data_IF_938557783805
#
_entry.id   IF_938557783805
#
_cell.length_a   1.000
_cell.length_b   1.000
_cell.length_c   1.000
_cell.angle_alpha   90.00
_cell.angle_beta   90.00
_cell.angle_gamma   90.00
#
_symmetry.space_group_name_H-M   'P 1'
#
loop_
_entity.id
_entity.type
_entity.pdbx_description
1 polymer ?
#
# COMPACT_ATOMS: atom_id res chain seq x y z
N UNK A 1 27.89 39.23 29.32
CA UNK A 1 27.06 38.80 28.11
C UNK A 1 27.04 38.13 26.97
N UNK A 2 28.31 38.63 26.17
CA UNK A 2 29.09 37.99 25.21
C UNK A 2 29.67 36.53 25.61
N UNK A 3 30.14 35.96 26.07
CA UNK A 3 30.40 35.02 26.40
C UNK A 3 29.36 33.64 26.30
N UNK A 4 27.98 34.23 27.33
CA UNK A 4 27.01 33.31 27.50
C UNK A 4 26.40 32.61 26.27
N UNK A 5 26.44 33.89 25.13
CA UNK A 5 25.64 33.66 24.00
C UNK A 5 26.78 32.66 22.70
N UNK A 6 27.86 32.62 23.28
CA UNK A 6 28.78 32.44 22.05
C UNK A 6 28.95 30.35 22.40
N UNK A 7 28.79 30.53 23.88
CA UNK A 7 28.15 29.21 24.45
C UNK A 7 26.84 28.40 23.81
N UNK A 8 25.90 29.03 24.24
CA UNK A 8 24.86 28.12 23.62
C UNK A 8 24.50 28.26 22.28
N UNK A 9 25.06 29.13 21.01
CA UNK A 9 25.84 28.63 20.08
C UNK A 9 26.39 27.48 19.90
N UNK A 10 27.74 27.34 20.52
CA UNK A 10 28.25 26.10 20.07
C UNK A 10 27.39 25.12 20.70
N UNK A 11 26.76 24.83 21.91
CA UNK A 11 26.28 23.88 21.77
C UNK A 11 24.88 23.28 21.31
N UNK A 12 24.37 24.32 20.64
CA UNK A 12 22.88 23.93 19.53
C UNK A 12 23.79 23.92 18.21
N UNK A 13 25.02 24.17 17.84
CA UNK A 13 25.91 23.61 16.58
C UNK A 13 25.79 22.37 17.02
N UNK A 14 26.66 21.59 17.90
CA UNK A 14 26.88 20.22 18.47
C UNK A 14 25.87 19.66 18.32
N UNK A 15 24.52 19.30 18.86
CA UNK A 15 23.22 19.37 19.06
C UNK A 15 23.00 18.68 17.38
N UNK A 16 23.06 20.29 16.45
CA UNK A 16 22.42 19.82 14.92
C UNK A 16 23.70 19.17 14.17
N UNK A 17 24.92 19.07 14.76
CA UNK A 17 25.84 17.69 14.06
C UNK A 17 25.48 16.99 14.06
N UNK A 18 25.19 16.42 16.16
CA UNK A 18 24.51 15.32 16.23
C UNK A 18 23.51 14.66 15.77
N UNK A 19 22.40 15.48 15.39
CA UNK A 19 21.31 15.24 15.12
C UNK A 19 21.18 14.87 13.23
N UNK A 20 22.24 15.43 12.56
CA UNK A 20 22.60 15.40 11.03
C UNK A 20 23.28 14.23 11.18
N UNK A 21 24.36 13.77 11.67
CA UNK A 21 25.28 12.79 11.97
C UNK A 21 24.03 11.40 12.26
N UNK A 22 22.96 11.71 13.01
CA UNK A 22 22.06 10.48 13.81
C UNK A 22 21.23 10.20 12.47
N UNK A 23 20.96 11.13 11.48
CA UNK A 23 20.32 11.31 10.24
C UNK A 23 20.78 10.09 9.33
N UNK A 24 22.06 10.91 8.78
CA UNK A 24 23.14 9.78 7.86
C UNK A 24 23.12 8.71 8.45
N UNK A 25 22.68 7.98 9.44
CA UNK A 25 22.73 6.52 10.01
C UNK A 25 20.85 6.02 9.82
N UNK A 26 19.90 6.70 9.56
CA UNK A 26 18.57 6.20 9.58
C UNK A 26 18.68 5.48 7.88
N UNK A 27 18.85 4.32 7.86
CA UNK A 27 18.59 3.36 6.13
C UNK A 27 17.44 3.26 6.60
N UNK A 28 16.88 3.28 5.63
CA UNK A 28 14.71 3.78 5.90
C UNK A 28 14.59 2.48 4.67
N UNK A 29 14.20 1.50 5.00
CA UNK A 29 13.84 0.42 3.84
C UNK A 29 12.46 0.73 3.30
N UNK A 30 12.62 0.24 1.93
CA UNK A 30 11.75 0.19 0.93
C UNK A 30 10.66 0.00 0.91
N UNK A 31 10.31 -1.25 2.01
CA UNK A 31 9.02 -1.90 2.61
C UNK A 31 8.94 -1.04 3.97
N UNK A 32 9.17 0.10 4.54
CA UNK A 32 8.90 1.78 5.48
C UNK A 32 7.21 1.64 5.34
N UNK A 33 6.43 2.39 5.97
CA UNK A 33 5.52 3.15 5.93
C UNK A 33 5.79 4.40 5.08
N UNK A 34 7.04 5.04 5.34
CA UNK A 34 7.18 6.48 5.09
C UNK A 34 7.45 6.37 3.47
N UNK A 35 8.47 5.40 3.24
CA UNK A 35 8.67 5.05 1.39
C UNK A 35 7.97 4.63 1.21
N UNK A 36 6.37 3.74 1.37
CA UNK A 36 5.43 3.23 0.70
C UNK A 36 4.57 4.39 0.57
N UNK A 37 4.22 5.29 1.05
CA UNK A 37 3.38 6.74 1.60
C UNK A 37 3.86 7.46 0.54
N UNK A 38 5.46 7.85 0.33
CA UNK A 38 6.19 8.51 -0.50
C UNK A 38 6.02 8.74 -2.12
N UNK A 39 5.98 6.86 -2.11
CA UNK A 39 6.06 6.26 -3.58
C UNK A 39 4.61 6.35 -4.39
N UNK A 40 3.48 6.27 -3.41
CA UNK A 40 2.21 5.84 -3.75
C UNK A 40 1.34 6.56 -3.25
N UNK A 41 1.41 7.63 -2.37
CA UNK A 41 0.58 8.14 -1.59
C UNK A 41 0.40 9.91 -1.59
N UNK A 42 1.54 10.16 -2.44
CA UNK A 42 1.59 11.65 -3.11
C UNK A 42 0.48 12.18 -4.05
N UNK A 43 0.50 13.05 -4.12
CA UNK A 43 -0.85 13.97 -5.13
C UNK A 43 0.12 14.18 -6.67
N UNK A 44 1.19 13.95 -6.82
CA UNK A 44 1.53 13.84 -8.33
C UNK A 44 1.70 13.12 -8.69
N UNK A 45 2.08 13.24 -10.22
CA UNK A 45 2.26 12.09 -11.40
C UNK A 45 2.71 10.95 -11.42
N UNK A 46 3.98 11.03 -10.74
CA UNK A 46 5.01 9.94 -10.32
C UNK A 46 4.18 8.93 -9.65
N UNK A 47 4.06 9.11 -8.46
CA UNK A 47 3.16 8.55 -7.40
C UNK A 47 1.94 7.81 -8.02
N UNK A 48 1.01 8.57 -9.15
CA UNK A 48 -0.10 8.48 -9.53
C UNK A 48 0.04 7.28 -10.41
N UNK A 49 1.18 7.75 -11.11
CA UNK A 49 1.23 6.26 -12.08
C UNK A 49 1.68 5.10 -11.60
N UNK A 50 2.71 5.09 -10.77
CA UNK A 50 2.90 4.04 -10.16
C UNK A 50 2.12 3.20 -9.37
N UNK A 51 1.01 4.16 -8.41
CA UNK A 51 -0.15 3.88 -7.66
C UNK A 51 -1.36 2.93 -8.32
N UNK A 52 -1.05 3.37 -9.97
CA UNK A 52 -2.59 2.88 -10.72
C UNK A 52 -1.85 1.86 -11.65
N UNK A 53 -0.24 1.11 -11.48
CA UNK A 53 -0.06 0.25 -12.21
C UNK A 53 0.13 -0.53 -11.01
N UNK A 54 0.42 -0.79 -10.04
CA UNK A 54 0.70 -1.42 -8.66
C UNK A 54 -1.05 -2.29 -8.34
N UNK A 55 -2.22 -1.27 -8.58
CA UNK A 55 -3.45 -1.51 -8.50
C UNK A 55 -3.90 -2.49 -9.57
N UNK A 56 -3.75 -2.19 -10.88
CA UNK A 56 -4.47 -2.71 -12.20
C UNK A 56 -3.45 -4.26 -12.23
N UNK A 57 -2.16 -4.45 -11.75
CA UNK A 57 -1.45 -5.79 -11.99
C UNK A 57 -2.35 -6.62 -10.44
N UNK A 58 -2.30 -5.96 -9.43
CA UNK A 58 -2.90 -6.46 -8.43
C UNK A 58 -4.38 -7.31 -8.83
N UNK A 59 -4.96 -6.47 -8.90
CA UNK A 59 -6.38 -6.73 -9.49
C UNK A 59 -6.78 -7.71 -10.76
N UNK A 60 -5.58 -7.49 -11.71
CA UNK A 60 -5.78 -8.38 -12.78
C UNK A 60 -7.08 -7.59 -14.08
N UNK A 61 -7.33 -9.17 -14.36
CA UNK A 61 -8.30 -9.29 -15.72
C UNK A 61 -8.54 -7.68 -16.16
N UNK A 62 -7.44 -7.06 -17.17
CA UNK A 62 -7.83 -6.00 -17.88
C UNK A 62 -7.91 -4.74 -17.07
N UNK A 63 -8.27 -4.66 -15.72
CA UNK A 63 -8.81 -3.33 -15.32
C UNK A 63 -7.40 -2.26 -15.71
N UNK A 64 -7.99 -1.08 -16.31
CA UNK A 64 -7.53 -0.14 -16.24
C UNK A 64 -7.88 1.07 -15.87
N UNK A 65 -6.95 1.80 -15.02
CA UNK A 65 -7.30 2.65 -14.05
C UNK A 65 -6.24 4.21 -14.86
N UNK A 66 -7.27 5.06 -15.33
CA UNK A 66 -6.47 6.14 -16.10
C UNK A 66 -6.33 7.14 -15.40
N UNK A 67 -6.60 7.75 -14.33
CA UNK A 67 -6.40 8.52 -13.14
C UNK A 67 -7.43 7.79 -11.56
N UNK A 68 -6.25 8.16 -11.08
CA UNK A 68 -7.00 8.25 -9.51
C UNK A 68 -6.49 8.95 -8.51
N UNK A 69 -7.13 9.98 -7.50
CA UNK A 69 -7.15 10.93 -6.33
C UNK A 69 -6.87 10.27 -4.98
N UNK A 70 -5.85 10.82 -4.46
CA UNK A 70 -5.69 10.48 -2.86
C UNK A 70 -7.04 11.32 -2.04
N UNK A 71 -7.59 10.22 -1.18
CA UNK A 71 -8.32 10.54 -0.44
C UNK A 71 -8.14 10.62 0.98
N UNK A 72 -8.62 11.26 1.84
CA UNK A 72 -8.43 11.31 3.25
C UNK A 72 -8.26 10.13 4.15
N UNK A 73 -7.16 9.81 4.32
CA UNK A 73 -7.26 8.44 5.29
C UNK A 73 -7.49 8.36 6.63
N UNK A 74 -7.92 9.39 6.95
CA UNK A 74 -8.63 9.50 8.57
C UNK A 74 -9.91 9.04 7.97
N UNK A 75 -10.66 8.05 8.88
CA UNK A 75 -12.13 7.25 8.80
C UNK A 75 -12.19 7.36 10.17
N UNK A 76 -13.55 8.75 10.31
CA UNK A 76 -14.17 9.02 11.73
C UNK A 76 -15.15 7.99 11.94
N UNK A 77 -15.28 7.95 13.51
CA UNK A 77 -16.38 6.95 13.89
C UNK A 77 -17.66 7.84 13.65
N UNK A 78 -18.51 7.12 13.18
CA UNK A 78 -20.03 7.36 12.50
C UNK A 78 -20.67 7.66 13.85
N UNK A 79 -20.10 6.91 15.03
CA UNK A 79 -21.04 6.75 16.52
C UNK A 79 -20.18 6.89 17.48
N UNK A 80 -20.51 7.62 18.47
CA UNK A 80 -19.54 7.58 19.70
C UNK A 80 -19.29 6.67 20.44
N UNK A 81 -17.88 6.58 20.29
CA UNK A 81 -17.18 5.09 20.81
C UNK A 81 -16.48 4.45 20.03
N UNK A 82 -17.23 4.23 18.50
CA UNK A 82 -16.83 3.88 17.76
C UNK A 82 -15.32 3.93 17.18
N UNK A 83 -14.51 2.97 16.59
CA UNK A 83 -13.09 3.06 16.42
C UNK A 83 -12.97 3.96 15.53
N UNK A 84 -11.83 4.77 15.09
CA UNK A 84 -11.22 6.31 14.33
C UNK A 84 -10.79 4.90 13.65
N UNK A 85 -10.63 4.98 12.33
CA UNK A 85 -9.63 4.18 11.21
C UNK A 85 -8.67 5.10 10.43
N UNK A 86 -7.10 4.67 10.71
CA UNK A 86 -6.40 5.26 9.36
C UNK A 86 -5.71 4.35 8.95
N UNK A 87 -5.80 4.61 7.70
CA UNK A 87 -5.47 3.81 6.31
C UNK A 87 -4.13 4.31 6.19
N UNK A 88 -3.34 3.53 5.51
CA UNK A 88 -1.73 3.69 4.52
C UNK A 88 -2.42 4.72 3.45
N UNK A 89 -2.88 4.29 2.42
CA UNK A 89 -3.30 4.88 1.56
C UNK A 89 -4.52 4.21 1.11
N UNK A 90 -5.84 5.74 0.83
CA UNK A 90 -6.83 5.45 0.11
C UNK A 90 -6.82 6.22 -1.13
N UNK A 91 -6.96 5.54 -2.39
CA UNK A 91 -7.52 6.32 -3.49
C UNK A 91 -8.61 6.02 -4.01
N UNK A 92 -9.13 6.77 -5.17
CA UNK A 92 -10.51 6.83 -5.71
C UNK A 92 -9.84 7.15 -7.27
N UNK A 93 -10.85 6.14 -8.28
CA UNK A 93 -10.27 5.99 -9.07
C UNK A 93 -11.56 7.21 -10.14
N UNK A 94 -11.33 7.30 -11.47
CA UNK A 94 -12.64 8.24 -12.09
C UNK A 94 -13.88 7.19 -12.12
N UNK A 95 -13.82 6.30 -12.16
CA UNK A 95 -15.06 5.59 -11.50
C UNK A 95 -16.15 5.17 -10.57
N UNK A 96 -15.15 5.70 -9.50
CA UNK A 96 -15.47 5.87 -8.05
C UNK A 96 -15.26 4.60 -7.47
N UNK A 97 -14.44 4.02 -8.00
CA UNK A 97 -13.85 2.58 -7.50
C UNK A 97 -12.88 3.21 -6.62
N UNK A 98 -13.24 2.08 -5.50
CA UNK A 98 -11.63 3.19 -4.13
C UNK A 98 -10.86 1.57 -4.29
N UNK A 99 -9.37 2.20 -3.53
CA UNK A 99 -8.65 1.18 -3.75
C UNK A 99 -8.00 1.75 -2.20
N UNK A 100 -8.15 0.77 -1.61
CA UNK A 100 -7.09 0.94 -0.10
C UNK A 100 -6.09 0.10 -0.06
N UNK A 101 -4.64 0.41 0.37
CA UNK A 101 -3.58 -0.19 -0.28
C UNK A 101 -2.48 0.12 1.04
N UNK A 102 -2.46 -1.05 1.74
CA UNK A 102 -1.51 -1.54 2.63
C UNK A 102 0.06 -2.36 2.33
N UNK A 103 0.57 -1.81 3.59
CA UNK A 103 2.08 -2.33 3.63
C UNK A 103 2.38 -2.89 4.83
N UNK A 104 2.31 -4.33 5.07
CA UNK A 104 2.59 -4.81 6.55
C UNK A 104 3.49 -5.71 6.69
N UNK A 105 4.67 -5.51 7.30
CA UNK A 105 5.87 -6.24 7.51
C UNK A 105 6.20 -7.55 8.73
N UNK A 106 5.04 -7.33 9.33
CA UNK A 106 4.88 -8.24 10.56
C UNK A 106 3.55 -9.00 10.20
N UNK A 107 2.41 -9.34 9.68
CA UNK A 107 1.56 -9.83 9.70
C UNK A 107 0.95 -10.62 10.86
N UNK A 108 -0.02 -10.45 11.56
CA UNK A 108 -0.35 -11.10 12.55
C UNK A 108 -2.29 -11.41 12.49
N UNK A 109 -2.78 -12.20 13.38
CA UNK A 109 -3.93 -12.73 13.42
C UNK A 109 -4.93 -11.46 13.24
N UNK A 110 -4.54 -10.34 14.06
CA UNK A 110 -5.24 -9.37 14.69
C UNK A 110 -5.26 -8.41 12.93
N UNK A 111 -4.19 -8.53 12.45
CA UNK A 111 -4.23 -7.80 10.99
C UNK A 111 -4.81 -7.98 9.97
N UNK A 112 -5.62 -9.32 10.08
CA UNK A 112 -6.51 -9.50 9.14
C UNK A 112 -8.44 -9.61 10.05
N UNK A 113 -8.18 -9.65 10.79
CA UNK A 113 -9.16 -8.79 11.23
C UNK A 113 -9.59 -7.33 11.37
N UNK A 114 -8.90 -6.03 11.57
CA UNK A 114 -8.51 -5.54 11.14
C UNK A 114 -8.79 -4.86 9.11
N UNK A 115 -8.26 -5.90 9.21
CA UNK A 115 -8.12 -5.79 7.07
C UNK A 115 -9.79 -5.81 6.75
N UNK A 116 -10.45 -6.70 7.29
CA UNK A 116 -11.96 -7.30 7.36
C UNK A 116 -12.66 -5.97 7.42
N UNK A 117 -12.50 -5.95 8.30
CA UNK A 117 -12.95 -4.35 9.50
C UNK A 117 -12.65 -3.37 8.66
N UNK A 118 -11.83 -2.59 7.81
CA UNK A 118 -11.50 -1.63 7.35
C UNK A 118 -11.80 -1.82 5.82
N UNK A 119 -11.95 -2.73 5.17
CA UNK A 119 -13.03 -2.84 3.74
C UNK A 119 -14.64 -2.86 4.30
N UNK A 120 -15.13 -3.64 4.51
CA UNK A 120 -16.30 -3.14 5.29
C UNK A 120 -16.62 -2.22 5.59
N UNK A 121 -15.85 -0.78 6.48
CA UNK A 121 -15.76 0.81 6.99
C UNK A 121 -16.01 0.90 5.32
N UNK A 122 -15.12 0.98 4.31
CA UNK A 122 -14.81 1.78 3.33
C UNK A 122 -15.81 1.46 2.42
N UNK A 123 -16.22 0.23 2.27
CA UNK A 123 -17.67 -0.11 1.57
C UNK A 123 -18.70 0.81 1.97
N UNK A 124 -19.01 0.88 3.49
CA UNK A 124 -20.33 1.55 4.25
C UNK A 124 -20.46 2.92 3.48
N UNK A 125 -19.14 3.30 3.40
CA UNK A 125 -19.02 4.65 3.89
C UNK A 125 -18.99 5.54 2.09
N UNK A 126 -19.47 4.58 1.25
CA UNK A 126 -19.59 4.90 -0.44
C UNK A 126 -20.88 5.31 -0.30
N UNK A 127 -21.97 5.13 0.49
CA UNK A 127 -23.30 5.00 0.51
C UNK A 127 -23.79 6.29 1.34
N UNK A 128 -24.41 7.43 0.83
CA UNK A 128 -25.03 8.51 1.55
C UNK A 128 -26.35 8.17 1.47
N UNK A 129 -26.80 8.95 2.74
CA UNK A 129 -28.17 8.42 2.44
C UNK A 129 -29.22 8.87 1.50
N UNK A 130 -29.92 8.23 1.34
CA UNK A 130 -30.94 8.20 0.15
C UNK A 130 -30.69 6.96 -1.38
N UNK A 131 -29.15 7.30 -1.12
CA UNK A 131 -28.32 6.77 -2.18
C UNK A 131 -29.07 5.22 -2.36
N UNK A 132 -29.15 4.26 -3.55
CA UNK A 132 -29.53 2.89 -3.81
C UNK A 132 -28.32 2.06 -3.72
N UNK A 133 -28.47 1.58 -3.22
CA UNK A 133 -27.99 0.38 -2.90
C UNK A 133 -26.80 -0.86 -4.32
N UNK A 134 -27.91 0.00 -5.50
CA UNK A 134 -27.57 -0.36 -7.16
C UNK A 134 -26.46 -0.05 -7.19
N UNK A 135 -26.16 1.35 -7.18
CA UNK A 135 -24.98 2.15 -6.95
C UNK A 135 -24.01 1.86 -6.50
N UNK A 136 -23.50 1.12 -5.26
CA UNK A 136 -22.31 0.77 -4.91
C UNK A 136 -21.20 0.16 -5.83
N UNK A 137 -19.80 0.95 -5.61
CA UNK A 137 -19.01 0.27 -6.47
C UNK A 137 -17.68 -0.09 -5.76
N UNK A 138 -17.36 -0.74 -6.25
CA UNK A 138 -16.36 -2.25 -5.87
C UNK A 138 -15.54 -1.38 -5.02
N UNK A 139 -14.88 -2.00 -3.59
CA UNK A 139 -13.61 -1.67 -3.03
C UNK A 139 -12.82 -2.71 -3.13
N UNK A 140 -11.74 -2.10 -3.70
CA UNK A 140 -9.87 -2.99 -3.24
C UNK A 140 -9.34 -2.84 -2.20
N UNK A 141 -8.75 -4.06 -2.14
CA UNK A 141 -8.30 -3.73 -0.71
C UNK A 141 -6.70 -4.60 -0.79
N UNK A 142 -6.01 -3.87 -1.01
CA UNK A 142 -4.68 -4.35 -1.75
C UNK A 142 -3.98 -4.19 -0.20
N UNK A 143 -3.16 -5.40 -0.49
CA UNK A 143 -2.36 -5.82 1.07
C UNK A 143 -0.67 -6.49 0.35
N UNK A 144 0.25 -5.28 0.67
CA UNK A 144 1.42 -6.01 0.90
C UNK A 144 1.78 -6.64 1.84
N UNK A 145 2.47 -7.79 2.02
CA UNK A 145 3.14 -8.32 3.05
C UNK A 145 4.13 -9.03 3.25
N UNK A 146 5.01 -9.35 4.21
CA UNK A 146 6.07 -10.14 4.13
C UNK A 146 6.11 -11.22 5.27
N UNK A 147 5.09 -11.86 4.89
CA UNK A 147 4.75 -13.45 4.82
C UNK A 147 3.37 -14.17 3.77
N UNK A 148 3.46 -15.00 4.19
CA UNK A 148 1.78 -15.54 3.00
C UNK A 148 0.27 -16.07 3.60
N UNK A 149 -0.25 -15.17 3.34
CA UNK A 149 -1.79 -14.95 3.73
C UNK A 149 -2.53 -16.87 3.65
N UNK A 150 -2.67 -16.98 4.33
CA UNK A 150 -2.72 -18.69 4.70
C UNK A 150 -2.50 -19.80 4.37
N UNK A 151 -0.87 -19.44 4.47
CA UNK A 151 -0.10 -20.47 3.88
C UNK A 151 -0.14 -20.80 2.35
N UNK A 152 -0.62 -19.49 2.09
CA UNK A 152 -0.91 -19.68 -0.35
C UNK A 152 1.03 -18.80 -0.25
N UNK A 153 1.07 -19.95 -1.13
CA UNK A 153 2.42 -19.16 -1.73
C UNK A 153 2.76 -18.47 -2.94
N UNK A 154 1.83 -18.29 -3.75
CA UNK A 154 1.38 -17.28 -4.76
C UNK A 154 1.82 -16.09 -4.33
N UNK A 155 2.28 -15.45 -5.54
CA UNK A 155 2.47 -13.72 -5.36
C UNK A 155 1.17 -13.11 -5.00
N UNK A 156 0.43 -13.16 -5.52
CA UNK A 156 -0.98 -12.69 -5.42
C UNK A 156 -1.95 -13.71 -5.09
N UNK A 157 -2.97 -13.29 -3.99
CA UNK A 157 -3.94 -13.96 -4.10
C UNK A 157 -5.32 -13.27 -4.22
N UNK A 158 -6.35 -13.50 -4.78
CA UNK A 158 -7.41 -12.84 -5.08
C UNK A 158 -8.40 -13.41 -4.18
N UNK A 159 -9.57 -12.74 -2.73
CA UNK A 159 -10.35 -13.56 -2.43
C UNK A 159 -12.03 -12.29 -2.92
N UNK A 160 -12.74 -13.02 -2.86
CA UNK A 160 -14.44 -12.73 -2.99
C UNK A 160 -15.34 -13.51 -2.22
N UNK A 161 -16.29 -13.28 -1.98
CA UNK A 161 -17.73 -14.19 -1.50
C UNK A 161 -17.84 -15.03 -2.61
N UNK A 162 -18.14 -16.63 -2.22
CA UNK A 162 -18.32 -17.73 -3.01
C UNK A 162 -18.95 -18.56 -2.20
N UNK A 163 -19.89 -19.50 -3.00
CA UNK A 163 -20.28 -20.63 -2.17
C UNK A 163 -19.57 -22.11 -1.72
N UNK A 164 -19.81 -22.87 -1.45
CA UNK A 164 -19.44 -24.19 -1.04
C UNK A 164 -18.25 -25.06 -2.22
N UNK A 165 -19.27 -24.41 -3.06
CA UNK A 165 -18.60 -25.10 -4.62
C UNK A 165 -17.51 -23.92 -5.66
N UNK A 166 -17.28 -23.10 -4.69
CA UNK A 166 -16.40 -21.74 -5.48
C UNK A 166 -17.43 -21.04 -6.14
N UNK A 167 -18.56 -21.35 -6.64
CA UNK A 167 -19.33 -20.34 -7.54
C UNK A 167 -19.63 -18.85 -6.66
N UNK A 168 -19.17 -17.87 -7.77
CA UNK A 168 -19.08 -16.73 -7.05
C UNK A 168 -20.48 -16.09 -6.59
N UNK A 169 -20.70 -15.33 -5.35
CA UNK A 169 -21.99 -15.10 -5.19
C UNK A 169 -22.40 -14.16 -6.18
N UNK A 170 -21.79 -13.15 -7.00
CA UNK A 170 -21.91 -12.11 -7.88
C UNK A 170 -21.45 -11.82 -8.65
N UNK A 171 -21.54 -11.67 -10.05
CA UNK A 171 -20.77 -11.28 -11.14
C UNK A 171 -20.11 -10.32 -11.13
N UNK A 172 -20.17 -9.25 -10.26
CA UNK A 172 -19.98 -7.92 -10.09
C UNK A 172 -19.32 -7.51 -8.39
N UNK A 173 -18.35 -8.76 -7.67
CA UNK A 173 -18.45 -8.29 -6.56
C UNK A 173 -18.05 -7.23 -5.70
N UNK A 174 -18.39 -7.01 -4.76
CA UNK A 174 -18.28 -5.35 -4.15
C UNK A 174 -16.98 -5.30 -3.19
N UNK A 175 -16.64 -6.35 -2.70
CA UNK A 175 -15.08 -6.54 -1.87
C UNK A 175 -14.59 -7.42 -2.12
N UNK A 176 -13.43 -7.04 -2.38
CA UNK A 176 -12.21 -7.76 -3.38
C UNK A 176 -11.34 -7.74 -2.07
N UNK A 177 -10.38 -9.05 -1.72
CA UNK A 177 -9.24 -8.48 -0.86
C UNK A 177 -8.13 -9.14 -1.70
N UNK A 178 -7.10 -8.68 -2.17
CA UNK A 178 -5.87 -8.74 -2.60
C UNK A 178 -4.60 -8.97 -1.78
N UNK A 179 -3.91 -10.15 -1.44
CA UNK A 179 -2.45 -10.02 -0.83
C UNK A 179 -1.66 -10.15 -2.03
N UNK A 180 -0.74 -9.50 -1.32
CA UNK A 180 0.96 -9.44 -2.36
C UNK A 180 1.90 -10.13 -1.51
N UNK A 181 2.10 -11.13 -1.69
CA UNK A 181 2.65 -11.79 -1.05
C UNK A 181 4.67 -11.74 -1.33
N UNK A 182 5.25 -10.75 -0.65
CA UNK A 182 6.17 -10.34 -1.00
C UNK A 182 7.72 -11.40 -1.06
N UNK A 183 7.79 -12.93 -0.23
CA UNK A 183 8.50 -13.58 -0.34
C UNK A 183 8.45 -14.32 -1.32
N UNK A 184 7.01 -14.35 -1.85
CA UNK A 184 7.01 -15.14 -3.29
C UNK A 184 7.99 -14.85 -4.01
N UNK A 185 8.77 -13.83 -4.04
CA UNK A 185 9.47 -13.18 -5.00
C UNK A 185 10.66 -14.08 -5.07
N UNK A 186 11.42 -14.43 -3.89
CA UNK A 186 12.14 -15.13 -3.99
C UNK A 186 12.06 -17.09 -4.99
N UNK A 187 11.14 -17.32 -5.05
CA UNK A 187 11.00 -18.48 -5.66
C UNK A 187 10.49 -17.96 -6.81
N UNK A 188 10.04 -17.31 -7.51
CA UNK A 188 10.45 -16.52 -8.26
C UNK A 188 11.33 -16.56 -9.28
N UNK A 189 12.32 -15.64 -8.41
CA UNK A 189 13.67 -15.50 -9.12
C UNK A 189 14.25 -16.89 -8.93
N UNK A 190 14.44 -17.81 -8.27
CA UNK A 190 14.65 -19.40 -8.39
C UNK A 190 14.01 -20.14 -10.00
N UNK A 191 13.03 -19.43 -9.58
CA UNK A 191 12.66 -20.57 -11.09
C UNK A 191 12.81 -20.15 -12.70
N UNK A 192 13.00 -18.66 -12.76
CA UNK A 192 12.74 -17.68 -13.99
C UNK A 192 14.58 -16.82 -13.77
N UNK A 193 14.65 -16.73 -12.89
CA UNK A 193 16.36 -15.83 -12.78
C UNK A 193 15.84 -14.34 -12.53
N UNK A 194 16.60 -13.35 -11.56
CA UNK A 194 16.55 -12.04 -10.91
C UNK A 194 16.25 -11.43 -12.64
N UNK A 195 16.84 -11.40 -13.62
CA UNK A 195 16.82 -11.06 -15.31
C UNK A 195 15.87 -10.58 -15.87
N UNK A 196 14.97 -11.84 -15.44
CA UNK A 196 13.80 -12.19 -16.20
C UNK A 196 12.61 -11.96 -15.56
N UNK A 197 12.74 -10.99 -14.37
CA UNK A 197 11.40 -10.41 -13.63
C UNK A 197 10.73 -9.80 -14.62
N UNK A 198 9.56 -9.47 -14.32
CA UNK A 198 8.27 -8.09 -15.22
C UNK A 198 8.45 -6.87 -14.14
N UNK A 199 8.41 -6.00 -14.44
CA UNK A 199 8.05 -4.71 -13.92
C UNK A 199 7.47 -5.05 -12.23
N UNK A 200 6.14 -5.12 -12.22
CA UNK A 200 5.79 -5.01 -11.00
C UNK A 200 6.73 -6.08 -9.72
N UNK A 201 7.15 -7.71 -10.40
CA UNK A 201 8.05 -8.69 -9.89
C UNK A 201 9.09 -7.81 -9.13
N UNK A 202 9.75 -6.64 -10.18
CA UNK A 202 10.93 -6.51 -9.44
C UNK A 202 10.89 -5.37 -8.74
N UNK A 203 9.46 -4.59 -8.48
CA UNK A 203 8.60 -4.10 -7.20
C UNK A 203 8.75 -4.55 -6.09
N UNK A 204 8.34 -5.80 -6.04
CA UNK A 204 8.49 -7.15 -5.36
C UNK A 204 9.83 -7.60 -4.58
N UNK A 205 10.44 -7.62 -5.30
CA UNK A 205 11.78 -7.55 -5.03
C UNK A 205 12.56 -6.59 -4.04
N UNK A 206 11.83 -5.52 -5.09
CA UNK A 206 12.90 -4.24 -4.48
C UNK A 206 12.16 -4.18 -2.86
N UNK A 207 10.99 -4.40 -2.49
CA UNK A 207 10.33 -4.12 -1.38
C UNK A 207 11.01 -5.40 -0.25
N UNK A 208 10.77 -6.31 -0.68
CA UNK A 208 11.25 -7.64 -0.01
C UNK A 208 13.06 -7.28 0.20
N UNK A 209 13.53 -7.53 -0.94
CA UNK A 209 15.31 -7.46 -0.46
C UNK A 209 15.77 -5.52 -0.63
N UNK A 210 15.18 -4.71 -0.10
CA UNK A 210 15.71 -3.57 -0.03
C UNK A 210 16.99 -3.11 -1.03
N UNK A 211 16.82 -3.42 -2.27
CA UNK A 211 17.65 -3.69 -2.91
C UNK A 211 17.08 -3.51 -4.91
N UNK A 212 17.52 -2.59 -5.50
CA UNK A 212 16.85 -2.94 -6.84
C UNK A 212 17.25 -3.80 -7.67
N UNK A 213 16.56 -4.76 -8.39
CA UNK A 213 16.82 -5.78 -9.28
C UNK A 213 17.84 -4.85 -10.30
N UNK A 214 19.13 -5.66 -10.77
CA UNK A 214 19.81 -4.85 -11.48
C UNK A 214 18.84 -4.11 -12.72
N UNK A 215 19.31 -2.76 -12.89
CA UNK A 215 18.80 -1.92 -13.86
C UNK A 215 17.43 -1.21 -13.28
N UNK A 216 17.04 -1.06 -11.72
CA UNK A 216 16.58 0.28 -11.77
C UNK A 216 17.44 1.23 -11.54
N UNK A 217 17.61 2.14 -12.49
CA UNK A 217 18.45 3.63 -12.11
C UNK A 217 17.17 4.78 -11.35
N UNK A 218 16.81 5.28 -10.62
CA UNK A 218 15.67 5.94 -9.91
C UNK A 218 15.14 6.82 -10.51
N UNK A 219 16.20 7.42 -11.58
CA UNK A 219 15.66 8.80 -12.82
C UNK A 219 15.29 8.31 -14.42
N UNK A 220 14.96 6.57 -14.18
CA UNK A 220 14.61 6.48 -15.61
C UNK A 220 13.30 6.00 -15.84
N UNK A 221 12.40 5.66 -14.70
CA UNK A 221 10.91 5.90 -14.56
C UNK A 221 9.61 7.08 -15.30
N UNK A 222 10.63 8.29 -15.38
CA UNK A 222 9.92 9.07 -15.98
C UNK A 222 10.85 9.54 -17.91
N UNK A 223 10.09 8.54 -18.75
CA UNK A 223 10.52 9.32 -20.00
C UNK A 223 9.60 8.20 -21.26
#
# INVERSE_FOLDING_TARGET
>A
MKYLKKSKKKNLNRRQKKFERRLKRIVVTYDNDYCFKDYFGMDDLDSMEMRNYICEYSIGNGVKIVKSTILNVEILPDQLGNKKIILDILAEDSNGNLYNIEMQRAPTIADYFRWEYYGARNLSSRLKKGGKYINLKPVYQIIFMRGYAYGNHNLINRYIMRNDNGQQEHENPLMHRIYVSLPAIDHIVAEKGKNNLNEFEKIIYLFEHNEPCDTIEPGKMVN
#
